data_IF_704674987315
#
_entry.id   IF_704674987315
#
_cell.length_a   1.000
_cell.length_b   1.000
_cell.length_c   1.000
_cell.angle_alpha   90.00
_cell.angle_beta   90.00
_cell.angle_gamma   90.00
#
_symmetry.space_group_name_H-M   'P 1'
#
loop_
_entity.id
_entity.type
_entity.pdbx_description
1 polymer ?
#
# COMPACT_ATOMS: atom_id res chain seq x y z
N UNK A 1 4.15 -18.37 10.11
CA UNK A 1 4.21 -17.47 9.45
C UNK A 1 3.31 -16.23 9.57
N UNK A 2 3.90 -15.15 10.04
CA UNK A 2 2.52 -14.01 10.87
C UNK A 2 2.86 -12.68 9.42
N UNK A 3 1.79 -13.03 8.59
CA UNK A 3 1.26 -12.08 7.30
C UNK A 3 1.80 -10.55 8.15
N UNK A 4 2.57 -9.99 7.14
CA UNK A 4 3.03 -8.52 7.75
C UNK A 4 1.84 -7.84 6.95
N UNK A 5 0.74 -7.06 7.86
CA UNK A 5 0.06 -6.20 6.93
C UNK A 5 0.61 -4.62 6.86
N UNK A 6 0.68 -3.94 5.39
CA UNK A 6 0.44 -2.48 5.79
C UNK A 6 -0.97 -1.98 5.49
N UNK A 7 -1.28 -0.94 6.07
CA UNK A 7 -2.75 0.07 5.79
C UNK A 7 -2.14 0.81 5.16
N UNK A 8 -2.66 1.29 3.88
CA UNK A 8 -2.01 2.50 2.96
C UNK A 8 -3.61 3.06 3.56
N UNK A 9 -3.17 4.53 4.10
CA UNK A 9 -4.59 4.92 4.71
C UNK A 9 -4.78 6.42 3.52
N UNK A 10 -6.13 6.16 2.97
CA UNK A 10 -6.41 7.62 2.36
C UNK A 10 -7.55 8.69 3.14
N UNK A 11 -7.26 10.04 2.45
CA UNK A 11 -8.29 10.88 3.19
C UNK A 11 -9.81 10.22 2.69
N UNK A 12 -10.08 9.88 1.88
CA UNK A 12 -11.48 9.22 1.25
C UNK A 12 -11.47 7.73 2.09
N UNK A 13 -12.31 7.07 2.71
CA UNK A 13 -12.35 5.77 3.34
C UNK A 13 -12.06 4.54 1.98
N UNK A 14 -12.89 5.02 1.17
CA UNK A 14 -13.01 3.72 -0.30
C UNK A 14 -11.57 3.78 -0.85
N UNK A 15 -10.25 4.28 -0.80
CA UNK A 15 -9.49 4.82 -1.26
C UNK A 15 -8.36 4.31 -0.60
N UNK A 16 -8.43 3.66 0.96
CA UNK A 16 -7.70 2.52 1.49
C UNK A 16 -7.07 1.70 0.90
N UNK A 17 -5.64 0.88 1.45
CA UNK A 17 -5.43 0.22 0.14
C UNK A 17 -4.88 -0.29 1.86
N UNK A 18 -4.95 -2.40 1.49
CA UNK A 18 -4.35 -3.17 2.41
C UNK A 18 -3.53 -3.64 1.44
N UNK A 19 -2.47 -4.39 2.00
CA UNK A 19 -1.07 -4.72 1.39
C UNK A 19 -0.51 -5.71 2.12
N UNK A 20 -0.11 -6.85 1.97
CA UNK A 20 1.05 -7.88 2.37
C UNK A 20 2.03 -7.62 1.46
N UNK A 21 3.00 -7.50 2.86
CA UNK A 21 4.64 -7.29 2.72
C UNK A 21 5.20 -8.18 2.65
N UNK A 22 6.42 -8.66 1.80
CA UNK A 22 7.24 -9.28 1.24
C UNK A 22 7.92 -10.25 2.88
N UNK A 23 7.97 -11.70 2.62
CA UNK A 23 8.66 -11.71 4.37
C UNK A 23 10.19 -11.43 4.10
N UNK A 24 10.77 -11.44 3.14
CA UNK A 24 12.34 -10.39 2.89
C UNK A 24 13.02 -9.33 3.36
N UNK A 25 11.52 -8.32 3.66
CA UNK A 25 11.61 -6.60 4.08
C UNK A 25 11.56 -6.80 5.80
N UNK A 26 12.84 -5.83 6.14
CA UNK A 26 12.95 -5.74 7.38
C UNK A 26 11.86 -3.94 7.22
N UNK A 27 11.07 -4.83 8.92
CA UNK A 27 9.73 -3.40 8.99
C UNK A 27 10.02 -1.68 8.12
N UNK A 28 10.95 -1.68 9.23
CA UNK A 28 11.57 -0.34 9.08
C UNK A 28 12.35 0.34 7.51
N UNK A 29 12.21 -0.71 6.48
CA UNK A 29 13.14 -0.25 5.39
C UNK A 29 11.53 -0.47 4.32
N UNK A 30 10.80 -1.21 5.15
CA UNK A 30 9.15 -0.99 3.89
C UNK A 30 8.89 0.18 3.83
N UNK A 31 8.21 0.86 4.99
CA UNK A 31 8.09 2.24 5.12
C UNK A 31 8.08 3.31 4.19
N UNK A 32 9.96 3.49 3.91
CA UNK A 32 10.80 4.10 3.30
C UNK A 32 10.82 3.53 2.02
N UNK A 33 10.68 2.44 1.39
CA UNK A 33 10.38 1.98 0.59
C UNK A 33 9.10 1.83 -0.21
N UNK A 34 7.87 1.97 0.27
CA UNK A 34 6.69 1.93 0.45
C UNK A 34 6.46 3.68 -0.53
N UNK A 35 6.85 4.55 0.65
CA UNK A 35 6.84 5.89 0.42
C UNK A 35 7.28 6.63 -1.15
N UNK A 36 8.82 5.66 -1.26
CA UNK A 36 9.16 6.01 -2.70
C UNK A 36 9.01 5.20 -3.62
N UNK A 37 7.99 4.16 -4.20
CA UNK A 37 7.00 4.06 -4.60
C UNK A 37 6.14 4.71 -5.26
N UNK A 38 5.25 5.36 -4.17
CA UNK A 38 4.13 6.39 -4.39
C UNK A 38 4.65 7.34 -5.00
N UNK A 39 5.71 7.77 -4.07
CA UNK A 39 6.12 9.53 -5.30
C UNK A 39 6.42 8.89 -6.53
N UNK A 40 7.15 7.60 -6.84
CA UNK A 40 7.29 7.75 -8.16
C UNK A 40 5.98 7.52 -9.02
N UNK A 41 4.81 6.91 -8.54
CA UNK A 41 3.87 7.06 -9.14
C UNK A 41 3.44 8.42 -9.46
N UNK A 42 3.48 9.34 -8.71
CA UNK A 42 3.17 10.75 -8.12
C UNK A 42 3.57 11.80 -9.56
N UNK A 43 5.04 11.22 -10.00
CA UNK A 43 5.50 12.16 -11.21
C UNK A 43 4.87 11.56 -11.98
N UNK A 44 3.80 11.37 -12.15
CA UNK A 44 2.65 11.38 -13.45
C UNK A 44 1.46 12.29 -13.06
N UNK A 45 0.85 13.45 -13.40
CA UNK A 45 0.33 13.88 -12.95
C UNK A 45 -1.65 13.33 -12.94
N UNK A 46 -1.49 12.38 -13.56
CA UNK A 46 -3.20 11.62 -14.29
C UNK A 46 -2.46 10.10 -13.62
N UNK A 47 -1.68 9.63 -12.44
CA UNK A 47 -2.04 8.34 -11.68
C UNK A 47 -3.15 8.41 -10.63
N UNK A 48 -2.93 6.92 -10.69
CA UNK A 48 -4.32 6.92 -10.14
C UNK A 48 -4.09 5.57 -8.81
N UNK A 49 -4.87 4.71 -8.12
CA UNK A 49 -4.56 3.97 -7.10
C UNK A 49 -4.12 2.47 -7.76
N UNK A 50 -4.14 2.13 -9.19
CA UNK A 50 -3.68 0.63 -9.85
C UNK A 50 -2.28 1.29 -9.98
N UNK A 51 -2.02 2.63 -10.98
CA UNK A 51 -0.39 2.47 -10.82
C UNK A 51 0.19 2.59 -9.81
N UNK A 52 -0.08 2.82 -8.36
CA UNK A 52 1.14 2.60 -6.90
C UNK A 52 0.61 0.94 -6.99
N UNK A 53 -0.81 0.47 -7.39
CA UNK A 53 -0.83 -0.99 -6.90
C UNK A 53 0.15 -1.85 -7.52
N UNK A 54 0.26 -1.90 -9.21
CA UNK A 54 0.76 -2.07 -9.50
C UNK A 54 2.59 -2.28 -9.80
N UNK A 55 3.08 -1.07 -8.79
CA UNK A 55 4.59 -0.95 -8.57
C UNK A 55 4.96 -1.71 -7.69
N UNK A 56 3.91 -1.81 -6.51
CA UNK A 56 3.72 -2.62 -5.41
C UNK A 56 3.79 -3.86 -5.88
N UNK A 57 3.10 -4.46 -6.37
CA UNK A 57 3.23 -5.95 -6.88
C UNK A 57 4.08 -6.34 -8.05
N UNK A 58 4.60 -5.05 -8.81
CA UNK A 58 6.13 -5.39 -9.13
C UNK A 58 7.24 -6.04 -7.82
N UNK A 59 7.31 -5.43 -7.21
CA UNK A 59 8.16 -5.96 -6.11
C UNK A 59 7.83 -6.77 -5.01
N UNK A 60 6.80 -7.76 -5.36
CA UNK A 60 6.29 -9.14 -4.32
C UNK A 60 5.24 -8.57 -3.25
N UNK A 61 4.75 -7.21 -3.34
CA UNK A 61 4.02 -6.92 -2.42
C UNK A 61 2.72 -7.32 -3.23
N UNK A 62 1.43 -7.71 -2.30
CA UNK A 62 0.12 -8.37 -2.67
C UNK A 62 -0.85 -7.27 -1.92
N UNK A 63 -1.67 -7.12 -2.60
CA UNK A 63 -3.21 -6.44 -2.46
C UNK A 63 -4.23 -7.26 -2.17
N UNK A 64 -4.58 -6.95 -0.86
CA UNK A 64 -5.24 -7.86 0.00
C UNK A 64 -6.90 -7.04 0.23
N UNK A 65 -7.86 -8.07 -0.60
CA UNK A 65 -9.07 -7.07 -0.37
C UNK A 65 -9.31 -7.51 1.51
N UNK A 66 -10.27 -6.04 1.85
CA UNK A 66 -10.49 -6.10 3.27
C UNK A 66 -11.99 -5.30 3.48
N UNK A 67 -12.77 -5.48 4.28
CA UNK A 67 -13.80 -4.41 4.83
C UNK A 67 -13.58 -3.74 5.77
N UNK A 68 -14.01 -2.48 5.26
CA UNK A 68 -13.71 -0.89 6.63
C UNK A 68 -14.65 -1.21 7.84
N UNK A 69 -14.29 -1.39 8.80
CA UNK A 69 -14.90 -1.26 10.17
C UNK A 69 -15.87 0.23 10.33
N UNK A 70 -16.70 0.32 11.31
CA UNK A 70 -17.51 1.47 11.29
C UNK A 70 -16.52 2.60 11.96
N UNK A 71 -17.00 3.45 11.09
CA UNK A 71 -16.84 4.82 11.95
C UNK A 71 -16.51 5.43 13.05
N UNK A 72 -15.93 5.94 14.30
CA UNK A 72 -16.00 6.06 15.56
C UNK A 72 -15.67 7.20 16.17
N UNK A 73 -15.60 8.42 14.97
CA UNK A 73 -15.96 9.74 14.96
C UNK A 73 -17.52 10.30 14.73
#
# INVERSE_FOLDING_TARGET
MTDKLMILPAKEPSNTRLIRIPDDFEEHEVYRYVTGLIAKAEENAAYTWDDILDLLEERGFENVDFIHGPSLD
#
